data_IF_909799993283
#
_entry.id   IF_909799993283
#
_cell.length_a   1.000
_cell.length_b   1.000
_cell.length_c   1.000
_cell.angle_alpha   90.00
_cell.angle_beta   90.00
_cell.angle_gamma   90.00
#
_symmetry.space_group_name_H-M   'P 1'
#
loop_
_entity.id
_entity.type
_entity.pdbx_description
1 polymer ?
#
# COMPACT_ATOMS: atom_id res chain seq x y z
N UNK A 1 -0.69 28.74 -1.62
CA UNK A 1 -0.69 27.07 -1.50
C UNK A 1 0.69 26.63 -1.39
N UNK A 2 0.54 26.06 -0.25
CA UNK A 2 1.68 25.74 0.76
C UNK A 2 2.44 24.70 0.26
N UNK A 3 4.08 24.50 0.39
CA UNK A 3 4.63 24.04 0.68
C UNK A 3 4.46 22.59 -0.11
N UNK A 4 3.37 22.37 1.27
CA UNK A 4 3.11 20.69 1.34
C UNK A 4 2.18 20.47 -0.24
N UNK A 5 1.52 20.81 -0.56
CA UNK A 5 0.97 20.64 -2.18
C UNK A 5 1.76 20.47 -3.31
N UNK A 6 2.91 20.86 -3.07
CA UNK A 6 4.40 20.40 -3.91
C UNK A 6 4.93 19.39 -3.55
N UNK A 7 5.33 19.26 -2.19
CA UNK A 7 5.84 17.94 -1.96
C UNK A 7 4.92 16.53 -2.37
N UNK A 8 3.62 16.90 -2.58
CA UNK A 8 2.39 16.13 -2.59
C UNK A 8 2.58 15.43 -4.50
N UNK A 9 2.67 16.32 -4.98
CA UNK A 9 2.37 16.79 -6.50
C UNK A 9 3.61 16.34 -6.66
N UNK A 10 5.04 16.03 -6.16
CA UNK A 10 6.11 15.57 -7.08
C UNK A 10 5.97 13.94 -6.79
N UNK A 11 6.06 14.05 -5.15
CA UNK A 11 6.05 12.57 -4.82
C UNK A 11 5.23 11.57 -5.93
N UNK A 12 3.81 12.16 -5.82
CA UNK A 12 3.09 11.02 -7.05
C UNK A 12 3.73 11.19 -8.44
N UNK A 13 4.50 12.72 -8.99
CA UNK A 13 4.78 12.21 -10.29
C UNK A 13 5.44 11.33 -10.13
N UNK A 14 6.80 11.07 -9.26
CA UNK A 14 7.58 10.39 -9.32
C UNK A 14 7.47 8.67 -8.86
N UNK A 15 6.56 8.71 -7.94
CA UNK A 15 5.59 6.99 -8.62
C UNK A 15 5.46 6.79 -9.84
N UNK A 16 4.52 7.91 -10.71
CA UNK A 16 3.48 8.18 -11.79
C UNK A 16 4.93 7.28 -12.82
N UNK A 17 5.72 8.63 -13.00
CA UNK A 17 7.04 8.88 -14.04
C UNK A 17 7.85 7.15 -13.92
N UNK A 18 8.11 6.60 -12.57
CA UNK A 18 8.38 5.33 -12.22
C UNK A 18 7.88 4.02 -12.99
N UNK A 19 5.95 4.37 -13.07
CA UNK A 19 5.50 3.33 -13.55
C UNK A 19 5.30 3.55 -15.22
N UNK A 20 5.58 4.85 -15.59
CA UNK A 20 5.67 4.88 -17.14
C UNK A 20 6.96 4.43 -17.30
N UNK A 21 8.12 4.78 -17.25
CA UNK A 21 9.63 4.98 -17.57
C UNK A 21 9.30 3.43 -17.46
N UNK A 22 8.90 2.55 -16.61
CA UNK A 22 8.61 1.15 -16.87
C UNK A 22 8.04 0.18 -17.99
N UNK A 23 6.73 0.93 -18.14
CA UNK A 23 6.76 0.64 -19.59
C UNK A 23 6.92 1.07 -20.67
N UNK A 24 7.92 1.97 -20.86
CA UNK A 24 8.80 1.81 -22.04
C UNK A 24 9.98 1.52 -22.48
N UNK A 25 10.61 0.62 -21.09
CA UNK A 25 11.85 0.08 -21.33
C UNK A 25 11.56 -1.59 -21.59
N UNK A 26 10.00 -2.08 -21.69
CA UNK A 26 9.85 -3.57 -21.79
C UNK A 26 9.69 -3.89 -22.52
N UNK A 27 10.21 -3.51 -23.81
CA UNK A 27 10.15 -4.24 -25.16
C UNK A 27 11.39 -5.29 -24.97
N UNK A 28 12.49 -5.38 -24.16
CA UNK A 28 13.65 -6.61 -24.06
C UNK A 28 13.89 -7.11 -22.89
N UNK A 29 13.73 -6.75 -21.71
CA UNK A 29 14.31 -7.47 -20.89
C UNK A 29 14.06 -6.61 -19.35
N UNK A 30 12.38 -6.82 -19.21
CA UNK A 30 12.02 -6.48 -17.53
C UNK A 30 12.29 -7.54 -16.80
N UNK A 31 12.99 -6.47 -15.65
CA UNK A 31 14.01 -7.32 -14.92
C UNK A 31 12.82 -7.52 -13.43
N UNK A 32 12.11 -8.58 -13.72
CA UNK A 32 11.35 -8.78 -12.19
C UNK A 32 11.59 -8.79 -10.97
N UNK A 33 10.64 -9.01 -10.31
CA UNK A 33 11.22 -8.70 -8.48
C UNK A 33 11.41 -10.39 -8.08
N UNK A 34 12.28 -10.23 -6.99
CA UNK A 34 12.97 -11.55 -6.75
C UNK A 34 11.53 -12.07 -5.87
N UNK A 35 11.80 -13.58 -5.64
CA UNK A 35 10.63 -14.04 -4.82
C UNK A 35 10.12 -13.42 -3.60
N UNK A 36 11.74 -12.98 -3.16
CA UNK A 36 11.84 -12.39 -1.37
C UNK A 36 10.93 -11.24 -1.62
N UNK A 37 11.27 -10.33 -2.52
CA UNK A 37 10.56 -8.99 -2.63
C UNK A 37 9.08 -8.89 -2.97
N UNK A 38 8.74 -10.14 -3.73
CA UNK A 38 7.27 -9.87 -4.11
C UNK A 38 6.40 -11.07 -2.82
N UNK A 39 7.40 -11.51 -2.02
CA UNK A 39 7.05 -11.86 -0.54
C UNK A 39 6.72 -10.79 0.31
N UNK A 40 7.49 -10.26 0.78
CA UNK A 40 7.30 -9.08 1.64
C UNK A 40 6.17 -7.96 0.72
N UNK A 41 6.89 -7.65 -0.16
CA UNK A 41 5.32 -6.61 -0.51
C UNK A 41 3.74 -7.17 -0.54
N UNK A 42 3.66 -8.39 -0.69
CA UNK A 42 2.60 -9.18 -0.81
C UNK A 42 1.99 -9.14 1.16
N UNK A 43 3.05 -10.00 1.97
CA UNK A 43 3.21 -9.37 3.24
C UNK A 43 2.58 -8.33 3.84
N UNK A 44 3.36 -6.81 3.52
CA UNK A 44 2.93 -5.54 3.85
C UNK A 44 1.64 -5.13 3.46
N UNK A 45 1.23 -5.55 2.43
CA UNK A 45 0.13 -5.00 1.35
C UNK A 45 -1.01 -5.89 2.19
N UNK A 46 -0.96 -7.62 2.82
CA UNK A 46 -1.56 -8.30 3.64
C UNK A 46 -2.03 -7.25 4.82
N UNK A 47 -0.93 -6.83 5.35
CA UNK A 47 -0.79 -6.21 6.47
C UNK A 47 -1.74 -5.02 6.80
N UNK A 48 -1.18 -4.30 5.53
CA UNK A 48 -2.21 -2.94 5.10
C UNK A 48 -3.83 -3.03 5.16
N UNK A 49 -3.79 -4.56 4.38
CA UNK A 49 -5.42 -4.67 4.62
C UNK A 49 -5.74 -4.91 5.60
N UNK A 50 -5.86 -5.51 6.53
CA UNK A 50 -5.68 -5.84 8.03
C UNK A 50 -6.02 -4.83 9.17
N UNK A 51 -5.23 -3.46 9.10
CA UNK A 51 -5.22 -2.45 9.62
C UNK A 51 -6.35 -1.46 8.77
N UNK A 52 -6.80 -1.37 7.67
CA UNK A 52 -7.47 -0.98 7.17
C UNK A 52 -8.95 -1.31 7.15
N UNK A 53 -9.24 -2.75 7.51
CA UNK A 53 -10.01 -3.14 7.76
C UNK A 53 -10.40 -2.62 9.04
N UNK A 54 -9.67 -2.78 10.00
CA UNK A 54 -9.86 -2.28 11.21
C UNK A 54 -10.51 -1.10 11.81
N UNK A 55 -10.10 -0.39 10.52
CA UNK A 55 -9.89 1.14 10.97
C UNK A 55 -11.81 1.25 9.92
N UNK A 56 -11.77 0.07 9.58
CA UNK A 56 -13.55 0.21 8.71
C UNK A 56 -14.53 -0.12 9.64
N UNK A 57 -14.03 -0.81 10.65
CA UNK A 57 -14.94 -1.23 11.63
C UNK A 57 -15.50 -0.05 12.84
N UNK A 58 -16.78 0.10 12.57
CA UNK A 58 -17.12 1.16 13.25
C UNK A 58 -17.24 1.16 14.86
N UNK A 59 -17.32 -0.01 15.38
CA UNK A 59 -16.84 -0.16 16.59
C UNK A 59 -15.64 0.50 17.35
N UNK A 60 -14.83 0.18 16.45
CA UNK A 60 -13.36 1.13 16.51
C UNK A 60 -13.44 2.45 17.29
N UNK A 61 -14.08 3.28 17.08
CA UNK A 61 -14.50 4.67 17.48
C UNK A 61 -15.22 4.71 18.24
N UNK A 62 -15.48 3.53 18.88
CA UNK A 62 -16.58 3.60 20.31
C UNK A 62 -15.45 3.29 21.23
N UNK A 63 -14.11 3.12 21.06
CA UNK A 63 -13.76 2.36 22.14
C UNK A 63 -12.86 3.65 22.58
N UNK A 64 -11.76 3.41 23.82
CA UNK A 64 -11.17 4.41 24.01
C UNK A 64 -9.89 4.68 23.39
N UNK A 65 -9.55 5.96 23.40
CA UNK A 65 -8.44 7.17 22.64
C UNK A 65 -7.46 5.88 22.47
N UNK A 66 -6.77 5.10 23.00
CA UNK A 66 -5.32 4.75 23.34
C UNK A 66 -5.60 3.98 22.65
N UNK A 67 -6.85 2.95 22.73
CA UNK A 67 -7.28 1.65 21.11
C UNK A 67 -7.15 2.19 20.01
N UNK A 68 -7.65 3.44 19.79
CA UNK A 68 -7.95 4.18 18.57
C UNK A 68 -6.57 4.45 18.11
N UNK A 69 -5.54 5.29 18.43
CA UNK A 69 -4.32 5.67 18.40
C UNK A 69 -3.79 4.78 18.42
N UNK A 70 -3.79 3.17 18.67
CA UNK A 70 -2.58 1.97 18.31
C UNK A 70 -3.31 1.66 17.34
N UNK A 71 -5.01 1.45 16.82
CA UNK A 71 -5.21 0.97 15.44
C UNK A 71 -4.82 2.06 14.31
N UNK A 72 -4.82 3.35 14.63
CA UNK A 72 -4.19 4.32 13.31
C UNK A 72 -2.63 4.56 13.34
N UNK A 73 -2.08 4.04 14.03
CA UNK A 73 -0.56 3.69 14.08
C UNK A 73 0.00 3.11 13.25
N UNK A 74 -0.66 1.50 13.72
CA UNK A 74 -0.54 0.61 12.29
C UNK A 74 -0.76 0.47 11.45
N UNK A 75 -2.14 1.33 11.32
CA UNK A 75 -2.40 1.78 9.67
C UNK A 75 -1.38 2.47 9.34
N UNK A 76 -1.24 3.28 9.98
CA UNK A 76 0.19 4.11 9.19
C UNK A 76 1.64 3.73 8.78
N UNK A 77 1.88 2.67 9.60
CA UNK A 77 2.75 2.04 9.89
C UNK A 77 2.97 1.25 8.23
N UNK A 78 2.38 0.27 8.31
CA UNK A 78 1.85 -0.58 7.20
C UNK A 78 1.32 0.30 5.81
N UNK A 79 0.28 1.09 5.73
CA UNK A 79 0.98 2.18 4.78
C UNK A 79 2.36 2.81 4.08
N UNK A 80 3.17 2.78 5.32
CA UNK A 80 4.23 3.46 4.81
C UNK A 80 4.95 2.44 4.25
N UNK A 81 4.68 1.14 4.64
CA UNK A 81 5.55 -0.01 4.06
C UNK A 81 5.22 0.00 3.07
N UNK A 82 4.09 -0.16 2.49
CA UNK A 82 3.79 -0.85 0.98
C UNK A 82 3.83 0.50 0.21
N UNK A 83 3.80 1.60 0.38
CA UNK A 83 4.30 2.82 0.01
C UNK A 83 5.56 2.53 -0.50
N UNK A 84 6.63 2.38 0.24
CA UNK A 84 7.99 2.43 0.05
C UNK A 84 8.82 1.21 -0.65
N UNK A 85 7.80 -0.05 0.00
CA UNK A 85 8.53 -1.29 -1.10
C UNK A 85 7.73 -0.94 -2.57
N UNK A 86 6.45 -0.52 -2.54
CA UNK A 86 6.01 -0.59 -4.05
C UNK A 86 7.13 0.14 -4.81
N UNK A 87 8.03 1.39 -4.19
CA UNK A 87 8.73 2.16 -5.29
C UNK A 87 10.08 1.78 -5.46
N UNK A 88 10.08 0.80 -5.15
CA UNK A 88 11.48 -0.62 -5.38
C UNK A 88 10.89 -1.42 -5.98
N UNK A 89 9.46 -1.93 -6.66
CA UNK A 89 9.00 -2.78 -7.56
C UNK A 89 9.11 -2.60 -8.51
N UNK A 90 9.36 -3.92 -9.40
CA UNK A 90 9.93 -3.68 -11.06
C UNK A 90 7.80 -4.29 -11.31
N UNK A 91 6.75 -4.61 -10.66
CA UNK A 91 5.95 -5.26 -11.22
C UNK A 91 5.01 -3.95 -11.23
N UNK A 92 4.73 -3.62 -12.93
CA UNK A 92 3.84 -3.10 -13.01
C UNK A 92 2.17 -3.14 -11.91
N UNK A 93 1.41 -4.25 -12.27
CA UNK A 93 0.25 -3.85 -11.29
C UNK A 93 0.87 -3.34 -9.56
N UNK A 94 1.73 -3.95 -9.54
CA UNK A 94 2.08 -3.51 -8.04
C UNK A 94 1.99 -1.57 -8.20
N UNK A 95 3.05 -1.38 -8.79
CA UNK A 95 3.11 0.09 -9.17
C UNK A 95 1.88 0.37 -9.36
N UNK A 96 1.33 0.54 -10.63
CA UNK A 96 -0.23 0.50 -10.74
C UNK A 96 -1.19 1.56 -9.24
N UNK A 97 -1.47 -0.20 -8.80
CA UNK A 97 -2.31 0.18 -7.88
C UNK A 97 -1.48 1.04 -6.76
N UNK A 98 -0.37 1.06 -6.26
CA UNK A 98 0.52 1.65 -5.16
C UNK A 98 0.10 3.33 -5.76
N UNK A 99 0.19 3.76 -7.24
CA UNK A 99 0.09 4.93 -7.77
C UNK A 99 -1.43 5.62 -7.63
N UNK A 100 -2.15 4.45 -7.73
CA UNK A 100 -3.78 5.13 -7.59
C UNK A 100 -3.83 5.18 -5.43
N UNK A 101 -3.08 4.69 -4.71
CA UNK A 101 -3.26 4.43 -3.66
C UNK A 101 -2.70 5.76 -3.25
N UNK A 102 -1.98 6.39 -3.57
CA UNK A 102 -0.99 7.50 -2.88
C UNK A 102 -1.81 8.61 -3.44
N UNK A 103 -3.02 8.69 -4.87
CA UNK A 103 -3.40 9.58 -5.48
C UNK A 103 -4.68 9.76 -4.61
N UNK A 104 -4.94 8.70 -4.58
CA UNK A 104 -6.18 8.52 -3.48
C UNK A 104 -6.49 9.24 -2.65
N UNK A 105 -4.85 8.76 -1.72
CA UNK A 105 -4.67 9.46 -0.19
C UNK A 105 -4.39 10.91 -0.59
N UNK A 106 -3.73 11.48 -1.55
CA UNK A 106 -3.62 13.14 -1.58
C UNK A 106 -5.15 13.87 -1.69
N UNK A 107 -6.06 12.86 -2.64
CA UNK A 107 -7.42 13.89 -2.96
C UNK A 107 -7.89 13.70 -1.59
N UNK A 108 -7.86 13.18 -0.04
CA UNK A 108 -8.35 13.11 0.84
C UNK A 108 -7.58 13.85 1.38
N UNK A 109 -6.51 14.33 1.59
CA UNK A 109 -5.67 14.99 2.39
C UNK A 109 -6.06 15.66 3.80
N UNK A 110 -7.09 16.80 3.30
CA UNK A 110 -8.01 17.49 4.00
C UNK A 110 -8.77 17.02 4.62
N UNK A 111 -9.66 15.85 4.59
CA UNK A 111 -10.21 15.31 5.20
C UNK A 111 -9.20 14.31 6.59
N UNK A 112 -8.43 14.01 5.81
CA UNK A 112 -7.60 13.01 6.82
C UNK A 112 -6.76 13.93 7.93
N UNK A 113 -6.30 15.22 7.70
CA UNK A 113 -5.96 16.14 8.75
C UNK A 113 -6.89 16.74 9.99
N UNK A 114 -8.11 16.20 9.45
CA UNK A 114 -9.23 16.05 10.15
C UNK A 114 -8.80 15.15 11.64
N UNK A 115 -8.32 14.03 11.33
CA UNK A 115 -8.70 12.88 12.07
C UNK A 115 -6.41 13.11 12.08
N UNK A 116 -5.83 14.04 12.15
CA UNK A 116 -4.60 14.10 12.85
C UNK A 116 -3.09 13.54 11.79
N UNK A 117 -4.16 13.36 10.84
CA UNK A 117 -3.13 12.40 10.03
C UNK A 117 -2.72 13.22 8.52
N UNK A 118 -1.21 13.76 8.26
CA UNK A 118 -0.83 14.43 7.09
C UNK A 118 0.47 13.54 6.49
N UNK A 119 0.13 13.90 5.26
CA UNK A 119 0.59 13.83 4.00
C UNK A 119 2.37 13.79 3.85
N UNK A 120 3.15 12.77 4.36
CA UNK A 120 4.62 13.94 4.39
C UNK A 120 5.15 13.41 3.48
N UNK A 121 6.38 13.86 2.85
CA UNK A 121 7.63 13.61 1.63
C UNK A 121 7.69 11.84 1.62
N UNK A 122 7.74 11.56 0.20
CA UNK A 122 7.55 10.71 -0.36
C UNK A 122 6.48 9.40 0.38
N UNK A 123 4.80 10.46 0.01
CA UNK A 123 4.09 9.62 0.29
C UNK A 123 3.18 8.91 1.54
N UNK A 124 4.20 9.37 2.68
CA UNK A 124 4.32 8.53 3.52
C UNK A 124 3.17 9.57 4.37
N UNK A 125 2.43 9.01 5.43
CA UNK A 125 1.55 9.02 6.75
C UNK A 125 2.28 9.90 8.07
N UNK A 126 2.16 11.05 8.13
CA UNK A 126 2.47 10.98 10.00
C UNK A 126 0.66 11.56 10.49
N UNK A 127 1.18 11.14 12.14
CA UNK A 127 0.24 10.59 12.92
C UNK A 127 0.83 12.20 13.63
N UNK A 128 -0.71 13.17 14.00
CA UNK A 128 -0.53 14.12 15.24
C UNK A 128 -1.60 12.95 16.16
N UNK A 129 -0.76 12.46 17.24
CA UNK A 129 -2.02 12.08 18.23
C UNK A 129 -2.66 12.77 18.72
N UNK A 130 -2.08 14.01 18.85
CA UNK A 130 -2.91 15.27 19.75
C UNK A 130 -4.67 15.18 19.12
N UNK A 131 -4.59 15.82 17.91
CA UNK A 131 -4.86 15.75 16.67
C UNK A 131 -6.05 15.00 16.68
N UNK A 132 -5.61 13.79 16.68
CA UNK A 132 -6.25 12.61 16.08
C UNK A 132 -7.94 12.30 17.69
N UNK A 133 -6.67 12.36 19.15
CA UNK A 133 -7.94 12.42 20.53
C UNK A 133 -8.88 13.32 20.62
N UNK A 134 -8.13 14.29 19.78
CA UNK A 134 -9.43 15.78 19.81
C UNK A 134 -10.20 15.66 18.97
N UNK A 135 -10.52 14.57 17.68
CA UNK A 135 -11.03 14.44 16.47
C UNK A 135 -12.40 14.31 17.13
N UNK A 136 -13.88 14.65 16.48
CA UNK A 136 -15.08 14.09 16.90
C UNK A 136 -14.79 13.01 16.63
N UNK A 137 -15.95 11.72 17.44
CA UNK A 137 -15.74 10.33 16.71
C UNK A 137 -16.40 10.30 15.58
N UNK A 138 -17.32 11.06 15.60
CA UNK A 138 -18.97 10.95 14.48
C UNK A 138 -17.91 11.09 13.06
N UNK A 139 -16.66 12.20 13.20
CA UNK A 139 -15.81 12.93 11.99
C UNK A 139 -14.79 11.85 11.60
N UNK A 140 -14.53 10.85 12.31
CA UNK A 140 -13.43 9.56 12.40
C UNK A 140 -13.97 8.58 11.67
N UNK A 141 -15.38 7.99 11.97
CA UNK A 141 -16.99 7.54 11.84
C UNK A 141 -16.69 7.61 9.90
N UNK A 142 -17.09 8.68 9.83
CA UNK A 142 -16.96 9.16 8.45
C UNK A 142 -16.03 9.25 7.13
N UNK A 143 -14.82 9.06 7.95
CA UNK A 143 -13.61 9.33 7.39
C UNK A 143 -13.17 7.96 7.07
N UNK A 144 -13.40 6.52 7.90
CA UNK A 144 -13.18 5.35 7.99
C UNK A 144 -13.79 4.42 7.75
N UNK A 145 -14.90 4.59 7.79
CA UNK A 145 -16.24 3.48 8.22
C UNK A 145 -16.56 3.31 6.87
N UNK A 146 -17.56 2.52 6.21
CA UNK A 146 -18.29 2.46 5.44
C UNK A 146 -17.18 1.59 3.62
N UNK A 147 -18.84 1.39 3.07
CA UNK A 147 -17.78 0.73 1.45
C UNK A 147 -16.87 1.94 0.51
N UNK A 148 -16.99 3.08 0.59
CA UNK A 148 -17.13 3.91 -0.50
C UNK A 148 -15.80 5.12 1.13
N UNK A 149 -15.58 5.06 2.27
CA UNK A 149 -14.72 4.99 3.00
C UNK A 149 -12.92 4.91 2.36
N UNK A 150 -12.36 6.08 2.93
CA UNK A 150 -10.95 6.11 2.98
C UNK A 150 -10.60 5.04 3.02
N UNK A 151 -10.53 3.91 4.36
CA UNK A 151 -10.11 2.36 4.93
C UNK A 151 -10.85 1.78 4.06
N UNK A 152 -11.97 1.74 3.70
CA UNK A 152 -12.43 0.93 2.76
C UNK A 152 -12.02 0.65 1.22
N UNK A 153 -11.53 1.76 0.72
CA UNK A 153 -10.82 1.98 -0.34
C UNK A 153 -9.04 1.44 -0.33
N UNK A 154 -8.59 1.99 0.95
CA UNK A 154 -7.28 1.44 1.17
C UNK A 154 -6.67 0.02 0.61
N UNK A 155 -8.52 -0.97 1.82
CA UNK A 155 -8.05 -2.52 1.95
C UNK A 155 -8.41 -2.90 0.35
N UNK A 156 -9.66 -2.58 -0.08
CA UNK A 156 -9.55 -2.51 -1.39
C UNK A 156 -8.19 -2.76 -2.52
N UNK A 157 -7.20 -1.48 -2.30
CA UNK A 157 -6.06 -1.69 -2.98
C UNK A 157 -4.83 -2.30 -2.24
N UNK A 158 -5.17 -2.27 -1.20
CA UNK A 158 -4.17 -3.33 -0.64
C UNK A 158 -4.23 -4.67 -0.93
N UNK A 159 -5.55 -5.25 -0.86
CA UNK A 159 -5.62 -6.35 -1.40
C UNK A 159 -5.03 -6.69 -2.81
N UNK A 160 -5.57 -5.35 -4.21
CA UNK A 160 -5.14 -5.78 -5.40
C UNK A 160 -3.26 -6.12 -5.09
N UNK A 161 -2.65 -5.12 -4.18
CA UNK A 161 -1.31 -5.69 -4.41
C UNK A 161 -0.57 -6.78 -4.29
N UNK A 162 -1.45 -6.95 -2.69
CA UNK A 162 -1.09 -8.10 -2.26
C UNK A 162 -0.92 -9.63 -3.56
N UNK A 163 -2.65 -9.63 -4.18
CA UNK A 163 -2.83 -10.25 -5.22
C UNK A 163 -1.85 -9.97 -6.65
N UNK A 164 -1.46 -8.92 -6.76
CA UNK A 164 -0.42 -8.73 -7.78
C UNK A 164 0.97 -9.18 -7.46
N UNK A 165 1.02 -8.84 -5.99
CA UNK A 165 2.87 -9.60 -5.78
C UNK A 165 2.81 -11.01 -5.65
N UNK A 166 1.97 -11.75 -5.30
CA UNK A 166 1.55 -13.36 -5.66
C UNK A 166 1.66 -13.52 -6.74
N UNK A 167 1.74 -12.66 -7.58
CA UNK A 167 1.49 -13.36 -9.34
C UNK A 167 2.77 -13.17 -10.01
N UNK A 168 3.59 -12.11 -9.27
CA UNK A 168 4.79 -11.86 -9.58
C UNK A 168 5.94 -13.22 -9.41
N UNK A 169 6.22 -13.37 -11.07
CA UNK A 169 7.22 -14.50 -10.84
C UNK A 169 6.51 -16.18 -11.31
N UNK A 170 5.18 -15.93 -11.89
CA UNK A 170 4.09 -16.75 -12.03
C UNK A 170 3.84 -16.29 -14.01
N UNK A 171 3.94 -17.33 -15.19
CA UNK A 171 3.93 -16.86 -16.15
C UNK A 171 3.32 -18.61 -16.99
N UNK A 172 2.78 -18.38 -18.17
CA UNK A 172 2.82 -19.85 -19.02
C UNK A 172 4.00 -19.59 -19.71
N UNK A 173 4.32 -20.24 -20.07
CA UNK A 173 5.28 -20.70 -21.30
C UNK A 173 4.46 -20.45 -22.17
N UNK A 174 5.90 -20.19 -23.67
CA UNK A 174 5.33 -20.36 -25.25
C UNK A 174 4.47 -21.29 -25.43
N UNK A 175 4.51 -22.38 -24.53
CA UNK A 175 3.93 -23.81 -24.51
C UNK A 175 2.40 -24.04 -24.07
N UNK A 176 2.24 -23.05 -23.66
CA UNK A 176 0.71 -22.81 -22.58
C UNK A 176 1.03 -23.14 -21.43
N UNK A 177 1.99 -23.44 -21.15
CA UNK A 177 1.91 -24.37 -19.55
C UNK A 177 2.11 -23.42 -18.38
N UNK A 178 1.65 -23.69 -17.15
CA UNK A 178 2.03 -22.49 -16.34
C UNK A 178 3.32 -23.01 -15.40
N UNK A 179 3.96 -21.51 -15.46
CA UNK A 179 5.32 -21.65 -15.04
C UNK A 179 5.29 -20.87 -13.85
N UNK A 180 5.68 -21.38 -12.48
CA UNK A 180 5.93 -20.56 -11.12
C UNK A 180 7.39 -20.79 -10.97
N UNK A 181 7.85 -19.37 -10.86
CA UNK A 181 9.75 -19.40 -10.32
C UNK A 181 9.43 -20.04 -8.76
N UNK A 182 8.51 -19.77 -7.68
CA UNK A 182 8.85 -20.32 -6.76
C UNK A 182 8.02 -22.45 -6.71
N UNK A 183 7.69 -22.81 -7.64
CA UNK A 183 7.00 -23.77 -7.78
C UNK A 183 8.75 -24.63 -7.81
N UNK A 184 9.09 -23.78 -9.26
CA UNK A 184 10.40 -24.49 -10.02
C UNK A 184 11.46 -24.14 -8.68
N UNK A 185 11.55 -23.53 -7.67
CA UNK A 185 12.55 -23.12 -6.82
C UNK A 185 12.85 -24.18 -5.42
N UNK A 186 11.26 -25.18 -5.12
CA UNK A 186 10.71 -25.70 -4.54
C UNK A 186 11.02 -27.24 -5.24
N UNK A 187 10.70 -27.17 -6.32
CA UNK A 187 11.19 -28.50 -7.17
C UNK A 187 12.63 -28.77 -7.64
N UNK A 188 13.62 -27.35 -7.29
CA UNK A 188 14.95 -27.56 -8.06
C UNK A 188 16.14 -27.98 -6.07
N UNK A 189 15.32 -27.76 -5.57
CA UNK A 189 15.58 -28.09 -3.98
C UNK A 189 16.70 -26.77 -3.46
N UNK A 190 16.53 -25.67 -4.50
CA UNK A 190 17.15 -24.37 -3.52
C UNK A 190 17.00 -23.79 -2.51
N UNK A 191 15.66 -24.10 -2.09
CA UNK A 191 15.57 -23.38 -0.86
C UNK A 191 15.94 -24.26 0.50
N UNK A 192 16.04 -25.03 0.58
CA UNK A 192 16.67 -26.13 1.31
C UNK A 192 17.72 -25.99 2.10
N UNK A 193 18.86 -25.08 1.28
CA UNK A 193 20.55 -24.42 1.43
C UNK A 193 20.67 -23.69 2.60
N UNK A 194 19.53 -22.70 3.04
CA UNK A 194 19.91 -21.15 3.90
C UNK A 194 19.18 -21.10 5.37
N UNK A 195 19.58 -22.53 6.00
CA UNK A 195 19.27 -22.77 7.31
C UNK A 195 20.41 -22.85 8.13
#
# INVERSE_FOLDING_TARGET
RGLGDVYKRQSYKKLMKAYYAKQDTEKLTAKQDTVQKSTLMGSSADSLKVAADKLNDSELFDKDDDTIVKAVKSFIESYNDVVSESGESNNKSVLRNAAWLTGMTGKNAKLLSKAGITIAKGNKLELDEDTLKKADKSTLKSIFNGYNSFAGNVSRKASAISNASKGAGSSYTSKGTYYSKTAASIASGKIDKEV
#
